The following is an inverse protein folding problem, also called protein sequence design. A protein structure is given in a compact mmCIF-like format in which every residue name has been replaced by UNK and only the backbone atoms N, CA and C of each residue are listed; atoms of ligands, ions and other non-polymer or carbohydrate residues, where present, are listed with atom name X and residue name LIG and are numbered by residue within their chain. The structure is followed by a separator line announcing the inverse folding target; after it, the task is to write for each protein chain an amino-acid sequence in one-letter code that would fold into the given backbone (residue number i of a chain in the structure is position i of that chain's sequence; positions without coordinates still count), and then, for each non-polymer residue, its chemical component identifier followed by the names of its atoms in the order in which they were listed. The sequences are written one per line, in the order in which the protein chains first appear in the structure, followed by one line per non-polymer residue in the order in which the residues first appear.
data_IF_452532526915
#
_entry.id   IF_452532526915
#
_cell.length_a   1.000
_cell.length_b   1.000
_cell.length_c   1.000
_cell.angle_alpha   90.00
_cell.angle_beta   90.00
_cell.angle_gamma   90.00
#
_symmetry.space_group_name_H-M   'P 1'
#
loop_
_entity.id
_entity.type
_entity.pdbx_description
1 polymer ?
#
# COMPACT_ATOMS: atom_id res chain seq x y z
N UNK A 1 -12.29 27.20 14.17
CA UNK A 1 -12.43 26.97 13.03
C UNK A 1 -13.14 27.24 11.54
N UNK A 2 -14.74 27.00 11.94
CA UNK A 2 -15.47 27.28 10.93
C UNK A 2 -16.17 28.36 10.87
N UNK A 3 -15.93 29.46 11.83
CA UNK A 3 -16.47 30.70 11.71
C UNK A 3 -15.17 31.54 11.28
N UNK A 4 -13.86 30.92 10.87
CA UNK A 4 -13.06 31.74 10.16
C UNK A 4 -13.54 31.93 8.51
N UNK A 5 -13.55 30.77 7.91
CA UNK A 5 -13.79 30.30 6.82
C UNK A 5 -14.57 31.11 6.30
N UNK A 6 -16.04 31.67 7.17
CA UNK A 6 -17.62 32.20 6.80
C UNK A 6 -17.22 33.22 6.35
N UNK A 7 -15.92 34.20 6.58
CA UNK A 7 -15.70 35.44 6.65
C UNK A 7 -14.74 35.75 5.14
N UNK A 8 -13.95 34.90 4.95
CA UNK A 8 -12.68 35.04 3.71
C UNK A 8 -13.68 35.30 2.79
N UNK A 9 -12.75 35.91 1.62
CA UNK A 9 -13.14 36.65 0.78
C UNK A 9 -13.52 35.44 -0.42
N UNK A 10 -13.46 35.14 -1.32
CA UNK A 10 -13.44 33.91 -2.64
C UNK A 10 -12.34 33.99 -2.82
N UNK A 11 -11.45 34.99 -2.94
CA UNK A 11 -10.09 35.00 -3.64
C UNK A 11 -9.17 34.23 -2.40
N UNK A 12 -9.36 34.93 -1.16
CA UNK A 12 -8.79 34.15 -0.16
C UNK A 12 -8.75 32.61 -0.11
N UNK A 13 -9.85 32.21 -0.12
CA UNK A 13 -10.22 30.74 -0.19
C UNK A 13 -9.67 30.79 -1.33
N UNK A 14 -9.53 30.49 -2.71
CA UNK A 14 -8.95 29.87 -3.32
C UNK A 14 -6.92 29.97 -3.70
N UNK A 15 -6.62 31.20 -2.90
CA UNK A 15 -5.55 31.56 -2.13
C UNK A 15 -5.20 30.17 -1.22
N UNK A 16 -6.23 30.04 -0.57
CA UNK A 16 -5.77 28.77 0.27
C UNK A 16 -5.50 27.83 -0.09
N UNK A 17 -6.69 27.45 -0.71
CA UNK A 17 -6.58 26.07 -1.26
C UNK A 17 -5.37 25.93 -2.08
N UNK A 18 -5.02 26.85 -2.94
CA UNK A 18 -4.11 26.01 -4.11
C UNK A 18 -2.30 26.20 -2.78
N UNK A 19 -2.39 27.08 -1.83
CA UNK A 19 -1.39 26.93 -1.18
C UNK A 19 -1.45 25.53 -0.40
N UNK A 20 -2.34 25.03 0.33
CA UNK A 20 -2.67 23.59 0.44
C UNK A 20 -2.38 22.67 -0.31
N UNK A 21 -2.71 22.66 -1.40
CA UNK A 21 -2.60 21.97 -3.05
C UNK A 21 -0.75 22.16 -3.15
N UNK A 22 -0.50 23.08 -3.06
CA UNK A 22 1.27 23.13 -3.24
C UNK A 22 1.75 22.23 -1.86
N UNK A 23 1.69 22.82 -0.75
CA UNK A 23 2.04 21.51 0.30
C UNK A 23 1.69 20.03 0.19
N UNK A 24 0.75 19.81 -0.21
CA UNK A 24 0.30 18.61 -0.11
C UNK A 24 0.71 17.56 -1.38
N UNK A 25 1.34 18.49 -1.95
CA UNK A 25 2.18 18.18 -3.82
C UNK A 25 3.29 17.87 -3.67
N UNK A 26 3.84 18.40 -2.04
CA UNK A 26 5.44 18.09 -1.89
C UNK A 26 6.17 16.49 -1.55
N UNK A 27 6.38 16.21 -1.92
CA UNK A 27 6.28 14.59 -1.90
C UNK A 27 7.15 14.41 -0.28
N UNK A 28 8.65 14.93 -0.20
CA UNK A 28 9.06 15.19 0.79
C UNK A 28 8.59 15.73 2.70
N UNK A 29 7.28 16.46 2.08
CA UNK A 29 6.66 16.58 3.20
C UNK A 29 5.46 15.57 3.33
N UNK A 30 4.72 15.40 2.55
CA UNK A 30 4.09 14.07 2.49
C UNK A 30 4.60 12.74 3.20
N UNK A 31 6.32 12.47 2.61
CA UNK A 31 6.82 11.33 3.43
C UNK A 31 7.13 11.61 4.67
N UNK A 32 7.26 12.92 4.93
CA UNK A 32 7.78 13.16 6.53
C UNK A 32 6.35 12.91 7.51
N UNK A 33 4.95 13.46 6.95
CA UNK A 33 4.13 13.04 7.19
C UNK A 33 3.79 11.94 7.90
N UNK A 34 3.68 11.11 7.04
CA UNK A 34 3.45 9.70 6.81
C UNK A 34 4.14 8.76 8.10
N UNK A 35 5.68 9.00 8.04
CA UNK A 35 6.16 8.75 8.77
C UNK A 35 6.27 9.20 10.30
N UNK A 36 5.58 9.92 10.43
CA UNK A 36 4.88 10.61 11.67
C UNK A 36 3.85 9.81 12.21
N UNK A 37 2.81 9.16 11.45
CA UNK A 37 2.13 7.86 11.73
C UNK A 37 2.48 7.17 12.38
N UNK A 38 1.47 6.31 13.11
CA UNK A 38 1.17 5.61 13.86
C UNK A 38 1.78 4.10 13.17
N UNK A 39 3.29 3.39 13.83
CA UNK A 39 3.76 2.60 12.97
C UNK A 39 3.14 1.25 13.84
N UNK A 40 3.07 0.24 12.50
CA UNK A 40 2.54 -1.21 12.56
C UNK A 40 3.52 -2.25 11.89
N UNK A 41 4.46 -2.60 12.92
CA UNK A 41 5.17 -3.32 11.62
C UNK A 41 4.32 -4.98 10.40
N UNK A 42 4.99 -4.40 9.13
CA UNK A 42 4.09 -4.99 8.52
C UNK A 42 5.34 -5.83 7.11
N UNK A 43 5.14 -7.02 7.02
CA UNK A 43 5.98 -8.25 6.06
C UNK A 43 5.54 -8.38 4.52
N UNK A 44 5.74 -8.64 3.74
CA UNK A 44 5.16 -9.51 2.86
C UNK A 44 5.13 -11.00 2.93
N UNK A 45 5.46 -11.26 4.27
CA UNK A 45 5.15 -12.96 4.52
C UNK A 45 3.46 -12.76 5.18
N UNK A 46 3.31 -11.71 6.19
CA UNK A 46 1.67 -11.50 6.48
C UNK A 46 0.44 -11.85 5.92
N UNK A 47 0.54 -11.64 4.40
CA UNK A 47 -0.39 -11.66 3.19
C UNK A 47 0.65 -12.25 1.91
N UNK A 48 0.40 -13.31 1.06
CA UNK A 48 0.20 -13.18 -0.23
C UNK A 48 -0.04 -12.73 -1.08
N UNK A 49 -1.70 -11.83 -0.91
CA UNK A 49 -1.94 -11.05 -2.12
C UNK A 49 -1.76 -9.71 -2.17
N UNK A 50 -0.31 -9.67 -3.14
CA UNK A 50 0.06 -8.89 -3.54
C UNK A 50 0.18 -8.51 -5.11
N UNK A 51 0.11 -6.91 -5.68
CA UNK A 51 0.15 -6.55 -6.60
C UNK A 51 0.59 -5.21 -6.67
N UNK A 52 0.90 -5.47 -7.70
CA UNK A 52 2.61 -4.50 -8.32
C UNK A 52 4.15 -4.77 -8.26
N UNK A 53 4.71 -4.36 -7.76
CA UNK A 53 5.92 -4.89 -7.69
C UNK A 53 6.46 -5.25 -5.98
N UNK A 54 6.52 -6.52 -5.99
CA UNK A 54 7.01 -6.95 -4.28
C UNK A 54 8.39 -6.52 -3.80
N UNK A 55 9.42 -5.89 -4.42
CA UNK A 55 10.74 -5.47 -4.46
C UNK A 55 10.40 -3.66 -4.73
N UNK A 56 9.31 -3.62 -4.45
CA UNK A 56 9.25 -2.05 -4.80
C UNK A 56 9.30 -1.08 -3.14
N UNK A 57 10.02 0.13 -3.25
CA UNK A 57 10.07 0.47 -1.84
C UNK A 57 8.78 0.97 -1.15
N UNK A 58 8.11 1.47 -2.40
CA UNK A 58 6.89 1.80 -1.40
C UNK A 58 5.98 0.46 -0.77
N UNK A 59 5.61 0.07 -0.07
CA UNK A 59 4.78 -0.99 -0.03
C UNK A 59 3.43 -0.18 0.90
N UNK A 60 1.94 -0.34 -0.20
CA UNK A 60 0.95 -0.42 0.41
C UNK A 60 0.42 -1.25 1.20
N UNK A 61 0.27 -1.19 2.63
CA UNK A 61 -0.71 -2.91 3.12
C UNK A 61 -2.16 -2.13 3.34
N UNK A 62 -3.39 -2.73 3.18
CA UNK A 62 -4.57 -2.37 3.43
C UNK A 62 -5.57 -3.44 3.89
N UNK A 63 -5.67 -3.28 5.30
CA UNK A 63 -6.60 -3.75 5.92
C UNK A 63 -8.06 -3.67 5.11
N UNK A 64 -9.02 -5.05 4.73
CA UNK A 64 -10.07 -4.81 4.20
C UNK A 64 -10.89 -5.57 4.23
N UNK A 65 -12.34 -5.37 4.24
CA UNK A 65 -13.08 -6.07 4.30
C UNK A 65 -13.89 -6.14 3.41
N UNK A 66 -14.23 -7.35 3.03
CA UNK A 66 -14.73 -7.31 1.36
C UNK A 66 -16.49 -7.27 1.25
N UNK A 67 -17.06 -6.56 2.82
CA UNK A 67 -18.78 -6.11 2.54
C UNK A 67 -18.12 -4.58 3.24
N UNK A 68 -17.34 -4.13 3.22
CA UNK A 68 -17.15 -2.66 3.50
C UNK A 68 -17.64 -2.10 2.21
N UNK A 69 -18.34 -0.51 2.08
CA UNK A 69 -18.57 -0.12 1.29
C UNK A 69 -16.96 0.99 0.74
N UNK A 70 -16.58 1.51 2.17
CA UNK A 70 -15.53 2.26 2.42
C UNK A 70 -14.96 1.54 1.25
N UNK A 71 -14.06 0.04 2.19
CA UNK A 71 -13.06 -0.57 1.29
C UNK A 71 -13.51 -0.75 -0.12
N UNK A 72 -14.54 -0.86 -0.66
CA UNK A 72 -14.92 -0.86 -2.11
C UNK A 72 -14.65 0.18 -2.92
N UNK A 73 -14.65 1.36 -2.36
CA UNK A 73 -13.89 2.99 -3.33
C UNK A 73 -12.70 2.81 -2.67
N UNK A 74 -11.86 2.39 -1.80
CA UNK A 74 -10.34 2.36 -1.84
C UNK A 74 -9.70 1.04 -3.08
N UNK A 75 -10.40 0.10 -3.32
CA UNK A 75 -10.18 -0.91 -4.32
C UNK A 75 -10.12 -0.26 -5.30
N UNK A 76 -10.52 0.51 -5.84
CA UNK A 76 -11.35 1.27 -6.93
C UNK A 76 -9.62 2.35 -6.63
N UNK A 77 -9.70 3.04 -5.93
CA UNK A 77 -8.46 3.63 -5.81
C UNK A 77 -6.87 2.59 -6.16
N UNK A 78 -7.05 1.74 -5.59
CA UNK A 78 -6.04 0.98 -5.79
C UNK A 78 -5.69 0.65 -7.40
N UNK A 79 -6.82 0.05 -8.15
CA UNK A 79 -6.73 -0.24 -9.55
C UNK A 79 -6.01 1.23 -10.06
N UNK A 80 -6.37 2.40 -10.13
CA UNK A 80 -6.05 3.56 -10.47
C UNK A 80 -4.50 4.17 -10.34
N UNK A 81 -4.04 3.51 -9.12
CA UNK A 81 -3.49 3.77 -8.14
C UNK A 81 -2.03 2.80 -9.20
N UNK A 82 -2.58 1.15 -9.23
CA UNK A 82 -1.53 0.52 -10.42
C UNK A 82 -1.67 0.92 -11.66
N UNK A 83 -1.98 1.03 -12.27
CA UNK A 83 -2.27 1.55 -13.65
C UNK A 83 -1.40 2.94 -13.83
N UNK A 84 -0.82 3.58 -12.94
CA UNK A 84 0.04 4.69 -12.86
C UNK A 84 1.38 4.35 -12.72
N UNK A 85 1.05 3.47 -11.53
CA UNK A 85 2.90 3.63 -10.91
C UNK A 85 3.13 1.32 -10.69
N UNK A 86 2.55 0.68 -10.88
CA UNK A 86 2.49 -0.71 -11.36
C UNK A 86 3.99 -1.11 -10.63
N UNK A 87 5.17 -0.56 -11.06
CA UNK A 87 6.41 -1.17 -11.14
C UNK A 87 7.05 -0.30 -9.95
N UNK A 88 6.31 0.70 -9.30
CA UNK A 88 7.02 1.05 -8.34
C UNK A 88 6.49 1.26 -6.60
N UNK A 89 5.03 0.39 -6.94
CA UNK A 89 4.37 0.45 -5.78
C UNK A 89 4.21 -1.03 -5.62
N UNK A 90 3.99 -1.84 -4.34
CA UNK A 90 3.67 -2.80 -3.66
C UNK A 90 2.36 -2.63 -3.23
N UNK A 91 1.63 -2.95 -3.61
CA UNK A 91 -0.14 -3.51 -2.80
C UNK A 91 -0.49 -4.54 -1.90
N UNK A 92 -0.53 -4.45 -0.85
CA UNK A 92 -0.72 -6.00 0.08
C UNK A 92 -1.96 -5.91 0.61
N UNK A 93 -2.75 -6.70 0.37
CA UNK A 93 -3.81 -6.83 1.05
C UNK A 93 -3.97 -8.00 2.51
N UNK A 94 -4.53 -7.20 3.41
CA UNK A 94 -5.31 -8.09 4.45
C UNK A 94 -6.55 -8.50 4.72
N UNK A 95 -7.43 -9.66 4.55
CA UNK A 95 -8.94 -9.36 4.44
C UNK A 95 -8.92 -10.09 6.42
N UNK A 96 -10.21 -9.11 6.49
CA UNK A 96 -11.02 -9.32 7.97
C UNK A 96 -12.39 -9.45 7.18
N UNK A 97 -13.55 -10.06 8.33
CA UNK A 97 -14.90 -10.06 8.08
C UNK A 97 -15.52 -9.51 9.27
N UNK A 98 -16.72 -9.21 9.16
CA UNK A 98 -17.42 -8.81 10.26
C UNK A 98 -18.24 -9.57 11.33
N UNK A 99 -18.02 -11.14 11.08
CA UNK A 99 -18.44 -11.76 11.50
C UNK A 99 -17.76 -13.26 10.54
N UNK A 100 -18.12 -14.60 11.55
CA UNK A 100 -17.61 -15.50 10.72
C UNK A 100 -18.35 -16.27 9.28
N UNK A 101 -19.63 -15.65 9.59
CA UNK A 101 -20.54 -15.69 8.72
C UNK A 101 -20.24 -15.52 6.90
N UNK A 102 -19.52 -14.09 6.76
CA UNK A 102 -18.88 -13.63 6.20
C UNK A 102 -17.52 -13.71 5.78
N UNK A 103 -16.51 -14.81 6.25
CA UNK A 103 -15.54 -15.27 6.45
C UNK A 103 -15.19 -15.83 4.85
N UNK A 104 -16.08 -16.61 4.19
CA UNK A 104 -16.33 -17.20 2.67
C UNK A 104 -16.18 -15.92 1.37
N UNK A 105 -16.54 -14.96 2.16
CA UNK A 105 -15.95 -13.62 0.88
C UNK A 105 -14.91 -13.14 0.72
N UNK A 106 -13.90 -13.71 2.01
CA UNK A 106 -12.39 -13.33 2.20
C UNK A 106 -11.87 -14.51 1.60
N UNK A 107 -12.29 -15.73 1.77
CA UNK A 107 -11.76 -16.71 1.05
C UNK A 107 -11.62 -17.12 -0.13
N UNK A 108 -13.06 -16.57 -0.91
CA UNK A 108 -13.42 -16.34 -2.30
C UNK A 108 -12.71 -15.34 -2.65
N UNK A 109 -11.70 -14.12 -2.21
CA UNK A 109 -11.03 -13.25 -3.01
C UNK A 109 -9.95 -13.29 -2.80
N UNK A 110 -9.36 -14.36 -2.17
CA UNK A 110 -7.78 -14.99 -1.68
C UNK A 110 -7.69 -16.40 -2.99
N UNK A 111 -9.25 -16.89 -3.00
CA UNK A 111 -9.38 -17.91 -4.41
C UNK A 111 -9.43 -17.13 -5.86
N UNK A 112 -9.78 -16.10 -5.67
CA UNK A 112 -9.53 -15.54 -6.64
C UNK A 112 -8.23 -15.16 -7.63
N UNK A 113 -7.55 -14.60 -6.13
CA UNK A 113 -6.11 -14.29 -6.35
C UNK A 113 -5.09 -15.36 -6.52
N UNK A 114 -5.54 -16.47 -5.88
CA UNK A 114 -4.50 -17.59 -6.09
C UNK A 114 -4.55 -18.29 -7.03
N UNK A 115 -5.59 -18.53 -7.91
CA UNK A 115 -6.39 -18.84 -9.22
C UNK A 115 -6.03 -17.98 -10.42
N UNK A 116 -5.50 -16.90 -10.39
CA UNK A 116 -5.35 -16.10 -11.51
C UNK A 116 -4.01 -15.41 -11.70
N UNK A 117 -4.08 -14.62 -12.70
CA UNK A 117 -2.95 -13.74 -12.81
C UNK A 117 -2.81 -12.12 -12.10
N UNK A 118 -1.86 -11.78 -11.97
CA UNK A 118 -2.53 -10.35 -11.05
C UNK A 118 -3.69 -9.54 -10.93
N UNK A 119 -3.46 -9.18 -12.58
CA UNK A 119 -4.63 -8.37 -13.80
C UNK A 119 -5.75 -9.10 -13.32
N UNK A 120 -6.16 -10.29 -13.86
CA UNK A 120 -7.58 -10.91 -13.29
C UNK A 120 -8.16 -10.95 -11.63
N UNK A 121 -6.82 -11.21 -11.17
CA UNK A 121 -7.42 -10.85 -9.58
C UNK A 121 -8.26 -9.66 -9.56
N UNK A 122 -7.27 -9.02 -9.78
CA UNK A 122 -7.53 -7.71 -9.56
C UNK A 122 -9.19 -6.85 -10.51
N UNK A 123 -8.81 -7.46 -11.46
CA UNK A 123 -10.51 -7.41 -12.08
C UNK A 123 -11.67 -8.21 -11.47
N UNK A 124 -11.43 -9.61 -10.65
CA UNK A 124 -12.20 -10.44 -9.56
C UNK A 124 -12.32 -9.78 -8.38
N UNK A 125 -11.04 -8.52 -7.82
CA UNK A 125 -11.49 -8.34 -6.96
C UNK A 125 -12.86 -6.76 -7.23
N UNK A 126 -12.52 -6.26 -7.95
CA UNK A 126 -13.19 -4.91 -9.00
C UNK A 126 -14.77 -5.28 -8.84
N UNK A 127 -14.90 -6.84 -9.79
CA UNK A 127 -16.24 -7.71 -9.74
C UNK A 127 -17.09 -7.73 -8.17
N UNK A 128 -16.27 -8.29 -7.16
CA UNK A 128 -16.69 -9.00 -6.36
C UNK A 128 -17.46 -7.47 -5.12
N UNK A 129 -16.19 -6.19 -5.46
CA UNK A 129 -17.06 -4.98 -4.67
C UNK A 129 -18.17 -4.19 -5.57
N UNK A 130 -18.42 -4.19 -6.48
CA UNK A 130 -19.24 -3.80 -7.63
C UNK A 130 -20.22 -4.62 -7.48
N UNK A 131 -20.40 -5.79 -7.23
CA UNK A 131 -21.41 -6.60 -7.71
C UNK A 131 -21.71 -7.59 -7.32
N UNK A 132 -20.82 -8.89 -6.54
CA UNK A 132 -20.58 -10.12 -6.00
C UNK A 132 -21.37 -10.32 -4.98
N UNK A 133 -20.59 -8.92 -4.10
CA UNK A 133 -20.74 -9.14 -2.46
C UNK A 133 -22.28 -8.90 -2.22
N UNK A 134 -23.05 -8.55 -3.13
CA UNK A 134 -24.64 -8.82 -2.69
C UNK A 134 -25.21 -9.72 -3.11
N UNK A 135 -24.40 -10.82 -3.51
CA UNK A 135 -25.42 -12.14 -3.82
C UNK A 135 -24.23 -12.95 -2.83
N UNK A 136 -23.09 -13.03 -2.19
CA UNK A 136 -22.02 -13.73 -1.71
C UNK A 136 -22.61 -14.92 -0.99
N UNK A 137 -24.21 -14.72 -0.60
CA UNK A 137 -24.07 -16.39 0.00
C UNK A 137 -24.20 -17.59 -1.36
N UNK A 138 -25.10 -17.18 -2.46
CA UNK A 138 -24.58 -17.79 -3.69
C UNK A 138 -23.36 -18.56 -4.08
N UNK A 139 -22.63 -17.18 -4.47
CA UNK A 139 -21.59 -17.01 -4.90
C UNK A 139 -20.41 -17.95 -3.51
N UNK A 140 -20.27 -17.92 -2.29
CA UNK A 140 -19.83 -19.18 -1.22
C UNK A 140 -20.58 -20.21 -1.46
N UNK A 141 -21.36 -20.76 -1.61
CA UNK A 141 -22.34 -21.85 -1.29
C UNK A 141 -21.61 -22.58 -3.15
N UNK A 142 -21.72 -21.52 -4.41
CA UNK A 142 -21.29 -22.66 -5.39
C UNK A 142 -19.80 -22.61 -5.69
N UNK A 143 -18.99 -21.79 -4.67
CA UNK A 143 -17.32 -22.40 -4.89
C UNK A 143 -16.75 -22.84 -3.64
N UNK A 144 -17.71 -23.72 -2.69
CA UNK A 144 -17.61 -23.89 -1.18
C UNK A 144 -16.12 -25.13 -1.59
N UNK A 145 -16.02 -25.98 -2.16
CA UNK A 145 -14.67 -27.08 -2.24
C UNK A 145 -13.44 -25.91 -2.58
N UNK A 146 -13.97 -25.01 -3.24
CA UNK A 146 -12.98 -24.69 -3.75
C UNK A 146 -12.15 -23.05 -3.30
N UNK A 147 -13.02 -22.67 -2.06
CA UNK A 147 -12.67 -21.73 -1.86
C UNK A 147 -12.43 -22.02 0.36
N UNK A 148 -12.15 -23.37 0.32
CA UNK A 148 -11.86 -24.26 1.58
C UNK A 148 -10.64 -25.25 1.71
N UNK A 149 -9.75 -24.78 0.74
CA UNK A 149 -8.59 -25.52 0.16
C UNK A 149 -7.53 -25.12 1.25
N UNK A 150 -6.54 -26.30 1.76
CA UNK A 150 -5.26 -26.40 2.54
C UNK A 150 -4.74 -24.78 2.54
N UNK A 151 -4.38 -24.37 1.16
CA UNK A 151 -3.73 -22.70 1.02
C UNK A 151 -4.16 -21.67 0.94
N UNK A 152 -5.86 -21.86 0.92
CA UNK A 152 -6.51 -20.40 1.44
C UNK A 152 -6.64 -20.90 2.86
N UNK A 153 -6.97 -21.72 3.59
CA UNK A 153 -7.04 -21.75 5.34
C UNK A 153 -5.44 -21.07 5.64
N UNK A 154 -4.47 -21.89 5.14
CA UNK A 154 -2.87 -21.00 5.57
C UNK A 154 -2.35 -19.70 5.01
N UNK A 155 -3.64 -18.86 4.08
CA UNK A 155 -3.22 -17.09 3.95
C UNK A 155 -4.70 -16.66 5.13
N UNK A 156 -5.67 -17.36 4.93
CA UNK A 156 -6.70 -17.58 5.96
C UNK A 156 -6.08 -16.83 7.12
N UNK A 157 -5.16 -17.83 7.92
CA UNK A 157 -4.39 -17.79 9.51
C UNK A 157 -3.59 -16.64 9.20
N UNK A 158 -2.77 -16.43 8.31
CA UNK A 158 -1.80 -15.18 8.40
C UNK A 158 -2.09 -14.00 8.17
N UNK A 159 -3.52 -13.62 7.82
CA UNK A 159 -3.90 -12.86 8.27
C UNK A 159 -4.57 -12.23 9.34
N UNK A 160 -4.88 -13.71 10.29
CA UNK A 160 -5.86 -13.41 11.12
C UNK A 160 -4.58 -13.23 12.36
N UNK A 161 -2.77 -13.73 12.17
CA UNK A 161 -2.05 -13.68 12.95
C UNK A 161 -1.51 -12.14 12.68
N UNK A 162 -1.67 -11.52 11.61
CA UNK A 162 -1.12 -10.10 11.46
C UNK A 162 -2.12 -9.37 12.35
N UNK A 163 -3.47 -9.39 12.05
CA UNK A 163 -4.66 -8.65 12.72
C UNK A 163 -4.35 -8.39 14.26
N UNK A 164 -3.82 -9.64 14.50
CA UNK A 164 -3.86 -10.39 15.97
C UNK A 164 -2.89 -9.07 16.80
N UNK A 165 -1.66 -9.48 15.57
CA UNK A 165 -0.38 -8.79 16.20
C UNK A 165 -0.28 -7.47 16.15
N UNK A 166 -1.35 -6.22 15.41
CA UNK A 166 -1.34 -5.01 14.99
C UNK A 166 -2.14 -4.21 15.93
N UNK A 167 -3.42 -5.22 16.23
CA UNK A 167 -4.81 -5.25 17.27
C UNK A 167 -5.98 -4.01 16.20
N UNK A 168 -5.15 -4.14 14.68
CA UNK A 168 -5.86 -2.78 13.51
C UNK A 168 -7.56 -3.89 13.39
N UNK A 169 -8.38 -3.09 13.70
CA UNK A 169 -9.86 -3.38 13.52
C UNK A 169 -10.86 -2.90 12.43
N UNK A 170 -10.41 -1.59 11.97
CA UNK A 170 -11.27 -0.58 11.21
C UNK A 170 -10.69 -0.74 10.12
N UNK A 171 -11.90 -0.60 9.05
CA UNK A 171 -11.68 -1.23 7.38
C UNK A 171 -12.27 0.15 6.85
N UNK A 172 -11.58 0.53 5.47
CA UNK A 172 -9.80 0.16 4.96
C UNK A 172 -9.34 1.17 6.47
N UNK A 173 -8.28 0.34 6.95
CA UNK A 173 -6.81 1.06 6.94
C UNK A 173 -6.05 0.49 6.09
N UNK A 174 -5.15 2.05 5.94
CA UNK A 174 -3.90 2.15 4.88
C UNK A 174 -2.88 2.14 5.86
N UNK A 175 -1.65 1.55 5.37
CA UNK A 175 -0.34 1.54 5.43
C UNK A 175 0.41 1.80 4.84
N UNK A 176 1.59 3.31 5.50
CA UNK A 176 2.33 3.12 4.07
C UNK A 176 3.79 2.75 4.32
N UNK A 177 4.55 1.67 4.37
CA UNK A 177 5.80 1.29 5.10
C UNK A 177 5.63 0.84 6.62
N UNK A 178 4.36 0.53 6.65
CA UNK A 178 3.68 0.15 8.34
C UNK A 178 3.30 1.26 9.00
N UNK A 179 3.52 2.73 8.25
CA UNK A 179 2.87 3.91 8.82
C UNK A 179 1.22 3.87 8.29
N UNK A 180 0.39 4.34 8.96
CA UNK A 180 -0.84 4.61 9.36
C UNK A 180 -0.65 6.01 8.06
N UNK A 181 -1.30 5.86 7.23
CA UNK A 181 -1.30 7.32 6.03
C UNK A 181 -2.30 8.08 6.59
N UNK A 182 -1.84 9.61 6.79
CA UNK A 182 -2.51 10.43 7.34
C UNK A 182 -3.86 11.20 6.87
N UNK A 183 -5.14 11.19 7.38
CA UNK A 183 -6.35 12.00 6.80
C UNK A 183 -6.13 12.62 5.90
N UNK A 184 -5.31 13.26 5.38
CA UNK A 184 -5.16 14.49 4.51
C UNK A 184 -4.39 13.62 3.37
N UNK A 185 -4.20 12.48 3.36
CA UNK A 185 -3.61 11.87 2.00
C UNK A 185 -4.19 10.62 1.76
N UNK A 186 -4.96 10.74 0.47
CA UNK A 186 -5.05 9.21 -0.21
C UNK A 186 -4.09 8.77 -1.02
N UNK A 187 -4.93 7.59 -1.46
CA UNK A 187 -3.64 6.71 -2.63
C UNK A 187 -3.46 7.35 -3.63
N UNK A 188 -4.39 8.44 -4.30
CA UNK A 188 -4.44 9.15 -5.37
C UNK A 188 -2.99 9.61 -5.36
N UNK A 189 -2.45 10.19 -4.30
CA UNK A 189 -1.64 10.97 -3.65
C UNK A 189 0.08 10.34 -3.99
N UNK A 190 -0.33 8.79 -3.63
CA UNK A 190 1.09 8.06 -3.31
C UNK A 190 1.65 7.92 -4.68
N UNK A 191 1.12 8.28 -5.91
CA UNK A 191 1.58 7.96 -7.45
C UNK A 191 2.91 9.46 -7.29
N UNK A 192 2.53 10.38 -6.30
CA UNK A 192 3.79 11.62 -6.59
C UNK A 192 4.90 11.58 -5.52
N UNK A 193 4.15 10.23 -4.40
CA UNK A 193 5.04 10.56 -3.00
C UNK A 193 6.41 9.03 -3.26
N UNK A 194 6.06 8.08 -4.62
CA UNK A 194 6.92 7.17 -4.70
C UNK A 194 8.49 7.73 -5.45
N UNK A 195 8.02 8.90 -6.08
CA UNK A 195 9.40 9.91 -7.00
C UNK A 195 10.44 9.76 -5.71
N UNK A 196 9.63 10.07 -4.43
CA UNK A 196 10.92 10.79 -3.50
C UNK A 196 11.35 9.31 -2.86
N UNK A 197 10.90 8.07 -2.69
CA UNK A 197 11.51 6.89 -1.90
C UNK A 197 12.17 6.00 -2.70
N UNK A 198 12.17 6.57 -4.34
CA UNK A 198 12.94 6.48 -5.46
C UNK A 198 14.12 6.81 -5.28
N UNK A 199 14.02 8.20 -5.46
CA UNK A 199 15.33 8.94 -5.39
C UNK A 199 16.09 9.22 -4.09
N UNK A 200 15.62 8.84 -2.76
CA UNK A 200 16.52 8.35 -1.78
C UNK A 200 17.05 7.14 -1.98
N UNK A 201 16.62 6.19 -2.66
CA UNK A 201 18.02 5.07 -3.19
C UNK A 201 19.10 5.16 -3.70
N UNK A 202 18.86 6.00 -5.01
CA UNK A 202 20.00 6.16 -6.00
C UNK A 202 20.95 6.96 -4.89
N UNK A 203 20.51 8.21 -4.16
CA UNK A 203 21.78 8.89 -3.13
C UNK A 203 22.29 7.92 -2.39
N UNK A 204 21.38 6.96 -1.28
CA UNK A 204 22.36 6.21 -1.07
C UNK A 204 23.45 4.70 -1.77
N UNK A 205 23.02 4.55 -2.71
CA UNK A 205 23.78 3.54 -3.52
C UNK A 205 25.04 4.58 -4.29
N UNK A 206 24.70 5.83 -4.95
CA UNK A 206 26.12 6.45 -4.80
C UNK A 206 27.06 6.88 -4.16
N UNK A 207 26.35 7.13 -2.64
CA UNK A 207 26.98 7.24 -1.46
C UNK A 207 28.00 5.70 -1.08
N UNK A 208 27.39 4.91 -0.83
CA UNK A 208 27.95 3.62 -1.06
C UNK A 208 29.03 3.33 -1.62
N UNK A 209 28.87 3.28 -3.07
CA UNK A 209 29.65 3.26 -4.43
C UNK A 209 30.60 3.96 -4.03
N UNK A 210 30.48 4.83 -3.91
CA UNK A 210 32.00 5.98 -3.41
C UNK A 210 32.85 5.37 -2.30
N UNK A 211 32.33 4.56 -1.83
CA UNK A 211 33.11 4.48 -0.30
C UNK A 211 34.47 3.15 -0.41
N UNK A 212 33.87 2.59 -1.63
CA UNK A 212 34.82 1.00 -2.11
C UNK A 212 35.69 1.46 -2.71
N UNK A 213 36.28 2.64 -3.00
CA UNK A 213 37.46 2.77 -4.16
C UNK A 213 38.70 2.96 -2.96
N UNK A 214 39.32 1.88 -3.01
CA UNK A 214 40.68 1.96 -2.12
C UNK A 214 41.66 3.16 -2.64
N UNK A 215 41.89 4.39 -2.14
CA UNK A 215 43.34 5.22 -2.26
C UNK A 215 44.28 4.11 -2.70
N UNK A 216 44.31 4.33 -4.48
CA UNK A 216 45.47 3.59 -5.06
C UNK A 216 47.15 4.10 -3.94
N UNK A 217 47.57 2.44 -3.38
CA UNK A 217 49.12 2.76 -3.16
C UNK A 217 49.66 2.81 -4.42
N UNK A 218 50.37 3.45 -5.06
CA UNK A 218 51.08 3.97 -5.62
C UNK A 218 52.24 5.02 -5.78
N UNK A 219 52.65 5.02 -5.22
CA UNK A 219 54.17 5.82 -5.79
C UNK A 219 55.17 6.57 -4.63
N UNK A 220 56.00 5.20 -4.02
CA UNK A 220 57.25 5.39 -3.54
C UNK A 220 58.19 4.22 -4.08
N UNK A 221 58.73 4.65 -5.22
CA UNK A 221 60.06 3.39 -5.44
C UNK A 221 60.90 4.71 -6.32
N UNK A 222 61.87 4.68 -6.61
CA UNK A 222 63.41 4.73 -6.80
C UNK A 222 63.48 6.31 -7.39
N UNK A 223 64.25 6.97 -6.66
CA UNK A 223 65.95 7.32 -7.23
C UNK A 223 66.77 7.59 -6.18
N UNK A 224 67.78 6.76 -5.71
CA UNK A 224 68.64 6.43 -5.49
C UNK A 224 69.60 5.59 -6.47
N UNK A 225 70.83 6.35 -6.89
CA UNK A 225 71.81 5.44 -7.42
C UNK A 225 72.85 6.66 -8.09
N UNK A 226 74.33 6.85 -8.04
CA UNK A 226 75.05 7.28 -8.29
C UNK A 226 75.40 8.58 -8.03
#
# INVERSE_FOLDING_TARGET
HQYALAHMSENERMQAVQRYRAIKANGDVAKALIEKGEFYETSLSDSSIIFGNSNAKMRVTILSNPHCNPCARMHKRVEELLGMEEKEICVQYVFTSFNKQLEDSSRYLISCYLNNTGKEALRRFALWYTKEKYDYERIAKQNFESIHTPEIEEEMKKHAAWRRKTSLVATPTVLVNGHIIPNEYGLEDLAMITNVYIRQKNILQDINGRSTTPLGADQLSAEETV
#
